data_IF_520766587244
#
_entry.id   IF_520766587244
#
_cell.length_a   1.000
_cell.length_b   1.000
_cell.length_c   1.000
_cell.angle_alpha   90.00
_cell.angle_beta   90.00
_cell.angle_gamma   90.00
#
_symmetry.space_group_name_H-M   'P 1'
#
loop_
_entity.id
_entity.type
_entity.pdbx_description
1 polymer ?
#
# COMPACT_ATOMS: atom_id res chain seq x y z
N UNK A 1 -16.18 50.18 -7.93
CA UNK A 1 -14.84 49.93 -8.98
C UNK A 1 -13.59 49.08 -8.63
N UNK A 2 -13.51 47.16 -8.70
CA UNK A 2 -12.55 46.53 -8.05
C UNK A 2 -10.91 46.99 -8.53
N UNK A 3 -10.34 46.62 -8.30
CA UNK A 3 -9.57 45.32 -7.67
C UNK A 3 -8.29 45.77 -6.83
N UNK A 4 -8.12 44.99 -5.81
CA UNK A 4 -7.22 44.59 -5.07
C UNK A 4 -6.07 43.63 -5.99
N UNK A 5 -4.77 44.24 -5.80
CA UNK A 5 -3.47 43.54 -6.66
C UNK A 5 -3.25 42.51 -5.65
N UNK A 6 -3.56 41.61 -6.03
CA UNK A 6 -2.66 39.90 -5.60
C UNK A 6 -1.50 39.88 -6.04
N UNK A 7 -1.11 40.10 -4.95
CA UNK A 7 0.90 39.64 -4.64
C UNK A 7 1.23 38.04 -5.42
N UNK A 8 0.89 38.39 -6.27
CA UNK A 8 1.70 37.16 -7.45
C UNK A 8 3.10 36.48 -6.39
N UNK A 9 2.80 35.26 -5.88
CA UNK A 9 3.98 34.35 -4.98
C UNK A 9 4.91 33.65 -6.42
N UNK A 10 5.88 34.37 -6.31
CA UNK A 10 6.79 33.55 -7.49
C UNK A 10 7.20 32.70 -6.69
N UNK A 11 6.63 31.49 -7.99
CA UNK A 11 6.80 30.32 -7.96
C UNK A 11 8.20 30.50 -8.89
N UNK A 12 9.42 30.07 -8.27
CA UNK A 12 10.77 29.55 -8.56
C UNK A 12 10.39 28.49 -10.35
N UNK A 13 10.56 29.18 -11.06
CA UNK A 13 10.85 28.45 -12.02
C UNK A 13 12.03 27.50 -12.08
N UNK A 14 11.57 26.63 -12.13
CA UNK A 14 12.21 25.02 -11.91
C UNK A 14 11.88 24.41 -13.24
N UNK A 15 13.35 24.61 -13.92
CA UNK A 15 12.89 24.34 -15.47
C UNK A 15 13.29 22.68 -15.30
N UNK A 16 12.51 21.76 -14.37
CA UNK A 16 12.42 20.47 -15.11
C UNK A 16 11.20 19.72 -15.21
N UNK A 17 10.74 19.07 -16.63
CA UNK A 17 9.46 18.95 -17.04
C UNK A 17 8.28 18.74 -15.81
N UNK A 18 7.71 19.94 -16.33
CA UNK A 18 6.10 19.93 -16.00
C UNK A 18 5.64 18.63 -16.41
N UNK A 19 5.77 17.28 -15.71
CA UNK A 19 4.67 16.13 -15.76
C UNK A 19 3.49 16.84 -14.62
N UNK A 20 2.73 16.52 -15.43
CA UNK A 20 1.19 16.96 -14.49
C UNK A 20 1.35 15.77 -13.32
N UNK A 21 0.93 15.35 -12.45
CA UNK A 21 0.63 14.61 -11.54
C UNK A 21 -0.21 14.06 -11.92
N UNK A 22 0.24 12.30 -11.26
CA UNK A 22 -0.88 11.49 -11.36
C UNK A 22 -0.80 10.67 -10.34
N UNK A 23 -3.03 10.51 -10.09
CA UNK A 23 -3.00 9.85 -8.32
C UNK A 23 -2.60 8.09 -9.06
N UNK A 24 -1.89 7.47 -8.14
CA UNK A 24 -1.93 6.11 -7.73
C UNK A 24 -2.30 5.65 -8.53
N UNK A 25 -2.29 4.64 -9.37
CA UNK A 25 -3.04 3.77 -10.33
C UNK A 25 -2.41 1.65 -9.71
N UNK A 26 -3.43 1.03 -9.49
CA UNK A 26 -2.15 -0.07 -9.37
C UNK A 26 -2.86 -1.15 -10.60
N UNK A 27 -1.90 -1.47 -11.73
CA UNK A 27 -1.37 -2.46 -12.21
C UNK A 27 -1.33 -3.73 -11.74
N UNK A 28 -0.98 -4.50 -10.61
CA UNK A 28 -0.65 -5.77 -10.81
C UNK A 28 -1.00 -5.66 -8.79
N UNK A 29 -1.73 -6.22 -8.54
CA UNK A 29 -2.44 -6.49 -6.95
C UNK A 29 -1.08 -7.43 -6.55
N UNK A 30 -1.22 -6.55 -4.84
CA UNK A 30 -0.32 -7.39 -4.05
C UNK A 30 -0.53 -9.11 -4.03
N UNK A 31 0.46 -9.54 -3.75
CA UNK A 31 0.13 -11.37 -3.57
C UNK A 31 0.91 -11.67 -2.56
N UNK A 32 0.47 -13.09 -1.73
CA UNK A 32 1.18 -13.44 -0.55
C UNK A 32 1.52 -15.03 -1.41
N UNK A 33 3.05 -15.34 -0.85
CA UNK A 33 3.08 -16.72 -1.25
C UNK A 33 3.80 -17.23 0.25
N UNK A 34 3.95 -18.33 0.69
CA UNK A 34 4.11 -19.66 1.87
C UNK A 34 2.85 -20.41 1.75
N UNK A 35 3.28 -20.66 3.08
CA UNK A 35 2.19 -21.72 3.39
C UNK A 35 1.54 -20.97 4.98
N UNK A 36 -0.04 -20.67 4.75
CA UNK A 36 -0.64 -20.01 5.75
C UNK A 36 -0.66 -21.14 7.03
N UNK A 37 0.48 -21.31 8.03
CA UNK A 37 0.31 -22.23 9.08
C UNK A 37 0.80 -21.22 10.01
N UNK A 38 0.96 -21.61 11.22
CA UNK A 38 1.09 -21.13 12.62
C UNK A 38 3.11 -21.36 12.64
N UNK A 39 3.70 -20.51 12.31
CA UNK A 39 5.19 -20.06 12.62
C UNK A 39 5.79 -20.43 10.95
N UNK A 40 4.90 -21.18 9.95
CA UNK A 40 5.83 -20.42 8.66
C UNK A 40 5.33 -19.09 8.33
N UNK A 41 6.38 -18.98 7.73
CA UNK A 41 6.91 -17.22 6.75
C UNK A 41 5.94 -16.94 5.81
N UNK A 42 4.95 -16.31 5.77
CA UNK A 42 4.60 -15.90 4.65
C UNK A 42 5.38 -14.76 4.04
N UNK A 43 5.59 -14.46 2.87
CA UNK A 43 5.97 -13.37 2.14
C UNK A 43 5.10 -12.68 1.28
N UNK A 44 5.04 -11.14 1.40
CA UNK A 44 4.01 -10.27 0.47
C UNK A 44 4.79 -9.77 -0.43
N UNK A 45 4.16 -9.29 -1.53
CA UNK A 45 4.70 -8.48 -3.00
C UNK A 45 3.87 -7.52 -2.35
N UNK A 46 4.59 -6.04 -3.05
CA UNK A 46 4.10 -4.72 -3.48
C UNK A 46 2.80 -4.52 -3.86
N UNK A 47 3.07 -5.60 -5.19
CA UNK A 47 2.37 -4.76 -6.03
C UNK A 47 3.23 -4.09 -7.24
N UNK A 48 2.25 -3.86 -8.60
CA UNK A 48 2.73 -2.74 -9.03
C UNK A 48 2.08 -1.35 -9.33
N UNK A 49 2.07 -0.33 -9.33
CA UNK A 49 1.76 1.03 -9.57
C UNK A 49 2.47 2.15 -10.59
N UNK A 50 1.31 2.78 -11.21
CA UNK A 50 1.59 3.74 -11.79
C UNK A 50 1.67 4.59 -11.04
N UNK A 51 2.13 6.09 -11.38
CA UNK A 51 1.60 7.36 -10.66
C UNK A 51 3.16 8.04 -10.55
N UNK A 52 2.63 9.83 -10.86
CA UNK A 52 3.39 10.52 -10.84
C UNK A 52 3.55 11.82 -10.21
N UNK A 53 4.34 12.32 -9.06
CA UNK A 53 5.47 11.40 -9.03
C UNK A 53 5.46 10.22 -8.25
N UNK A 54 6.47 8.93 -8.69
CA UNK A 54 6.43 7.73 -8.34
C UNK A 54 5.79 7.59 -6.85
N UNK A 55 4.75 6.67 -6.87
CA UNK A 55 3.86 6.41 -5.79
C UNK A 55 5.53 5.95 -4.34
N UNK A 56 5.12 6.33 -3.30
CA UNK A 56 5.55 5.78 -2.44
C UNK A 56 4.79 4.68 -1.30
N UNK A 57 5.24 3.33 -1.47
CA UNK A 57 4.35 2.24 -0.87
C UNK A 57 4.60 1.94 0.61
N UNK A 58 3.52 1.73 1.23
CA UNK A 58 3.25 1.45 2.36
C UNK A 58 2.51 -0.08 2.76
N UNK A 59 2.48 -0.57 3.73
CA UNK A 59 2.06 -1.94 3.42
C UNK A 59 1.35 -2.71 5.10
N UNK A 60 0.91 -3.07 5.10
CA UNK A 60 -0.24 -3.59 6.17
C UNK A 60 -0.69 -4.88 6.38
N UNK A 61 -0.37 -6.07 7.08
CA UNK A 61 -1.15 -7.43 7.04
C UNK A 61 -2.29 -7.19 8.15
N UNK A 62 -3.10 -8.12 7.40
CA UNK A 62 -4.49 -7.96 8.17
C UNK A 62 -4.84 -9.59 8.21
N UNK A 63 -5.41 -9.86 9.45
CA UNK A 63 -5.69 -11.36 9.77
C UNK A 63 -7.27 -11.30 9.99
N UNK A 64 -8.16 -12.21 8.90
CA UNK A 64 -9.79 -12.60 9.79
C UNK A 64 -10.42 -11.09 9.30
N UNK A 65 -9.74 -10.02 8.28
CA UNK A 65 -10.37 -8.92 8.57
C UNK A 65 -9.67 -7.90 9.54
N UNK A 66 -8.97 -7.86 9.94
CA UNK A 66 -8.35 -6.90 11.28
C UNK A 66 -7.10 -6.94 11.20
N UNK A 67 -6.75 -5.29 11.10
CA UNK A 67 -5.29 -4.98 10.77
C UNK A 67 -4.46 -5.75 12.24
N UNK A 68 -3.52 -6.32 11.62
CA UNK A 68 -2.58 -6.50 12.85
C UNK A 68 -1.37 -5.15 13.45
N UNK A 69 -1.50 -4.91 14.25
CA UNK A 69 -0.79 -3.94 15.13
C UNK A 69 1.08 -3.93 15.05
N UNK A 70 1.14 -3.13 14.21
CA UNK A 70 2.97 -3.21 14.24
C UNK A 70 3.47 -4.04 12.48
N UNK A 71 2.57 -4.87 11.98
CA UNK A 71 2.83 -5.70 10.66
C UNK A 71 2.67 -5.01 10.01
N UNK A 72 3.84 -4.20 9.44
CA UNK A 72 4.05 -3.11 8.19
C UNK A 72 4.85 -3.78 7.29
N UNK A 73 6.20 -5.06 7.79
CA UNK A 73 7.30 -5.46 7.19
C UNK A 73 6.93 -6.82 6.36
N UNK A 74 7.65 -6.67 5.16
CA UNK A 74 7.20 -7.61 4.01
C UNK A 74 7.19 -9.06 4.35
N UNK A 75 7.60 -9.19 5.51
CA UNK A 75 7.09 -10.63 6.12
C UNK A 75 6.03 -10.95 7.16
N UNK A 76 5.17 -11.88 7.46
CA UNK A 76 4.47 -11.97 8.92
C UNK A 76 4.56 -13.52 8.74
N UNK A 77 4.75 -14.08 10.29
CA UNK A 77 4.51 -15.14 10.54
C UNK A 77 3.39 -15.40 11.12
N UNK A 78 1.74 -16.16 11.22
CA UNK A 78 0.86 -16.34 12.12
C UNK A 78 1.25 -17.22 12.90
N UNK A 79 0.25 -16.58 14.01
CA UNK A 79 0.47 -17.10 15.38
C UNK A 79 -0.64 -17.93 15.61
N UNK A 80 -0.84 -18.69 16.72
CA UNK A 80 -1.58 -20.37 17.15
C UNK A 80 -3.33 -18.84 17.32
N UNK A 81 -3.47 -17.68 17.14
CA UNK A 81 -4.69 -17.06 17.61
C UNK A 81 -5.29 -16.29 16.38
N UNK A 82 -4.24 -16.79 15.03
CA UNK A 82 -4.58 -17.06 13.60
C UNK A 82 -5.09 -18.10 12.92
N UNK A 83 -5.21 -19.15 13.91
CA UNK A 83 -5.75 -20.37 13.18
C UNK A 83 -7.20 -20.61 12.99
N UNK A 84 -7.59 -20.74 11.47
CA UNK A 84 -9.02 -20.41 10.88
C UNK A 84 -9.40 -19.63 10.43
N UNK A 85 -8.23 -18.47 10.54
CA UNK A 85 -8.59 -17.00 9.52
C UNK A 85 -7.73 -16.79 8.44
N UNK A 86 -8.29 -16.18 7.11
CA UNK A 86 -7.60 -15.74 6.17
C UNK A 86 -6.19 -14.61 6.67
N UNK A 87 -5.26 -14.78 6.13
CA UNK A 87 -4.09 -13.59 6.19
C UNK A 87 -4.92 -12.64 4.68
N UNK A 88 -4.37 -11.72 4.82
CA UNK A 88 -4.36 -10.73 3.68
C UNK A 88 -3.44 -9.69 3.59
N UNK A 89 -2.50 -8.67 2.59
CA UNK A 89 -1.52 -7.39 3.16
C UNK A 89 -2.94 -6.71 2.13
N UNK A 90 -2.75 -5.47 2.71
CA UNK A 90 -3.27 -4.40 1.98
C UNK A 90 -1.67 -3.32 2.01
N UNK A 91 -1.61 -2.98 0.68
CA UNK A 91 -0.69 -1.92 0.21
C UNK A 91 -1.15 -0.74 -0.06
N UNK A 92 -0.93 0.26 0.34
CA UNK A 92 -1.10 1.80 -0.19
C UNK A 92 -0.41 2.71 -0.76
N UNK A 93 -0.41 2.44 -1.83
CA UNK A 93 0.58 3.51 -2.64
C UNK A 93 -0.31 5.20 -2.58
N UNK A 94 0.92 5.88 -2.20
CA UNK A 94 0.55 7.55 -2.62
C UNK A 94 1.55 8.14 -3.11
N UNK A 95 0.95 9.71 -3.86
CA UNK A 95 1.82 9.89 -4.17
C UNK A 95 0.74 11.86 -3.57
N UNK A 96 1.94 12.68 -4.15
CA UNK A 96 1.20 13.92 -4.43
C UNK A 96 0.04 14.48 -4.87
N UNK A 97 -0.16 13.23 -5.48
CA UNK A 97 -1.64 13.33 -6.49
C UNK A 97 -2.83 12.52 -5.75
N UNK A 98 -2.66 11.76 -4.95
CA UNK A 98 -3.85 11.09 -4.16
C UNK A 98 -3.53 9.79 -3.67
N UNK A 99 -3.57 8.34 -3.44
CA UNK A 99 -3.65 7.49 -2.47
C UNK A 99 -4.60 6.29 -2.94
N UNK A 100 -3.82 5.22 -2.97
CA UNK A 100 -5.17 4.52 -3.36
C UNK A 100 -4.35 3.11 -2.46
N UNK A 101 -5.38 2.30 -2.27
CA UNK A 101 -5.72 1.35 -1.61
C UNK A 101 -5.60 0.03 -2.23
N UNK A 102 -4.83 -1.06 -1.96
CA UNK A 102 -5.50 -2.58 -2.64
C UNK A 102 -5.04 -3.59 -1.69
N UNK A 103 -5.53 -4.43 -1.83
CA UNK A 103 -6.15 -5.83 -0.82
C UNK A 103 -5.20 -6.93 -1.75
N UNK A 104 -4.77 -7.74 -1.17
CA UNK A 104 -3.99 -9.05 -1.83
C UNK A 104 -5.33 -9.97 -1.96
N UNK A 105 -5.16 -10.90 -2.55
CA UNK A 105 -6.42 -12.06 -2.69
C UNK A 105 -5.62 -12.77 -0.97
N UNK A 106 -6.83 -13.51 -0.31
CA UNK A 106 -6.62 -13.98 0.95
C UNK A 106 -6.51 -15.37 0.52
N UNK A 107 -5.25 -15.61 1.69
CA UNK A 107 -4.75 -16.72 1.62
C UNK A 107 -6.08 -18.24 1.87
N UNK A 108 -5.39 -18.74 1.92
CA UNK A 108 -6.16 -19.93 3.06
C UNK A 108 -5.93 -20.03 3.80
N UNK A 109 -7.45 -20.90 4.81
CA UNK A 109 -7.29 -20.35 6.20
C UNK A 109 -5.58 -20.94 6.93
N UNK A 110 -5.34 -19.99 8.22
CA UNK A 110 -4.57 -20.78 8.72
C UNK A 110 -4.21 -21.85 9.43
N UNK A 111 -3.84 -22.74 9.18
CA UNK A 111 -3.59 -24.01 9.82
C UNK A 111 -3.02 -24.17 11.07
N UNK A 112 -2.70 -24.86 12.01
CA UNK A 112 -2.00 -25.07 13.12
C UNK A 112 -0.38 -25.83 12.51
N UNK A 113 0.53 -25.44 13.48
CA UNK A 113 1.82 -26.23 12.79
C UNK A 113 1.67 -27.96 12.96
#
# INVERSE_FOLDING_TARGET
MLTTKQRKRRFASYIGGVTNPAAPANTVAPAITGTAQVGQTLTASAGTFTGTPTPTIDRQWIVGGFEVPGAFGLTFVPRAQDVGKTVRVRTRAQSLAGKVNVLSAPTAAVVAA
#
